data_IF_214108901734
#
_entry.id   IF_214108901734
#
_cell.length_a   1.000
_cell.length_b   1.000
_cell.length_c   1.000
_cell.angle_alpha   90.00
_cell.angle_beta   90.00
_cell.angle_gamma   90.00
#
_symmetry.space_group_name_H-M   'P 1'
#
loop_
_entity.id
_entity.type
_entity.pdbx_description
1 polymer ?
#
# COMPACT_ATOMS: atom_id res chain seq x y z
N UNK A 1 -25.73 -7.86 -68.03
CA UNK A 1 -26.08 -7.82 -66.81
C UNK A 1 -26.69 -8.65 -65.61
N UNK A 2 -26.86 -9.89 -65.34
CA UNK A 2 -26.57 -10.51 -64.35
C UNK A 2 -25.50 -10.93 -64.10
N UNK A 3 -24.50 -11.11 -64.32
CA UNK A 3 -23.26 -11.34 -63.92
C UNK A 3 -22.06 -10.68 -63.02
N UNK A 4 -22.81 -9.32 -63.50
CA UNK A 4 -22.00 -7.66 -62.40
C UNK A 4 -23.13 -8.04 -60.91
N UNK A 5 -24.32 -7.97 -61.23
CA UNK A 5 -25.19 -8.09 -59.98
C UNK A 5 -24.51 -8.61 -58.85
N UNK A 6 -24.66 -9.98 -59.27
CA UNK A 6 -23.68 -11.09 -58.32
C UNK A 6 -22.35 -10.68 -57.67
N UNK A 7 -21.61 -10.10 -58.29
CA UNK A 7 -19.92 -9.83 -58.10
C UNK A 7 -20.55 -8.42 -57.27
N UNK A 8 -21.76 -7.41 -57.06
CA UNK A 8 -22.39 -6.29 -56.31
C UNK A 8 -22.67 -7.17 -54.82
N UNK A 9 -23.15 -8.08 -55.31
CA UNK A 9 -23.41 -8.60 -54.00
C UNK A 9 -22.65 -9.26 -53.17
N UNK A 10 -21.77 -9.69 -53.85
CA UNK A 10 -20.46 -10.90 -53.15
C UNK A 10 -19.37 -9.51 -52.20
N UNK A 11 -19.12 -8.52 -53.08
CA UNK A 11 -18.64 -7.37 -52.62
C UNK A 11 -19.09 -6.57 -51.65
N UNK A 12 -20.76 -6.59 -51.46
CA UNK A 12 -21.59 -6.35 -49.88
C UNK A 12 -21.45 -6.71 -49.32
N UNK A 13 -21.54 -8.14 -49.13
CA UNK A 13 -21.58 -9.17 -48.22
C UNK A 13 -20.15 -9.36 -47.79
N UNK A 14 -18.98 -9.25 -48.15
CA UNK A 14 -17.76 -9.27 -47.58
C UNK A 14 -17.58 -8.10 -46.76
N UNK A 15 -18.03 -6.51 -47.44
CA UNK A 15 -18.01 -5.45 -46.35
C UNK A 15 -18.63 -5.62 -45.41
N UNK A 16 -19.70 -6.12 -45.20
CA UNK A 16 -20.58 -6.15 -44.04
C UNK A 16 -20.12 -7.44 -43.18
N UNK A 17 -19.56 -7.96 -43.86
CA UNK A 17 -18.79 -9.56 -42.56
C UNK A 17 -17.77 -8.55 -41.80
N UNK A 18 -17.00 -7.82 -42.76
CA UNK A 18 -15.69 -7.26 -41.75
C UNK A 18 -16.05 -6.02 -41.37
N UNK A 19 -17.45 -4.87 -41.33
CA UNK A 19 -17.91 -4.13 -40.67
C UNK A 19 -18.65 -4.79 -39.59
N UNK A 20 -19.10 -5.88 -39.32
CA UNK A 20 -19.56 -6.92 -38.16
C UNK A 20 -18.16 -7.32 -37.38
N UNK A 21 -17.52 -7.57 -38.07
CA UNK A 21 -15.90 -8.02 -37.51
C UNK A 21 -16.04 -7.32 -36.53
N UNK A 22 -15.22 -6.21 -37.33
CA UNK A 22 -14.44 -4.62 -36.78
C UNK A 22 -15.31 -4.21 -35.47
N UNK A 23 -16.31 -3.94 -35.94
CA UNK A 23 -17.51 -3.66 -34.75
C UNK A 23 -17.78 -4.46 -33.89
N UNK A 24 -17.44 -5.61 -34.09
CA UNK A 24 -17.65 -7.13 -32.72
C UNK A 24 -15.90 -6.82 -32.06
N UNK A 25 -14.96 -6.45 -32.65
CA UNK A 25 -13.77 -6.77 -31.95
C UNK A 25 -13.32 -5.25 -30.92
N UNK A 26 -14.29 -4.04 -31.79
CA UNK A 26 -13.70 -2.99 -31.53
C UNK A 26 -14.70 -2.99 -29.81
N UNK A 27 -15.85 -3.30 -29.59
CA UNK A 27 -17.00 -3.96 -28.96
C UNK A 27 -16.26 -5.03 -27.43
N UNK A 28 -15.68 -5.81 -28.13
CA UNK A 28 -14.87 -6.61 -27.10
C UNK A 28 -13.52 -5.80 -26.63
N UNK A 29 -13.11 -4.80 -27.49
CA UNK A 29 -11.76 -4.63 -27.21
C UNK A 29 -12.31 -3.31 -25.84
N UNK A 30 -13.56 -2.10 -26.12
CA UNK A 30 -13.93 -1.50 -25.51
C UNK A 30 -14.28 -2.25 -24.31
N UNK A 31 -15.01 -3.13 -23.88
CA UNK A 31 -15.71 -3.71 -23.01
C UNK A 31 -15.14 -5.02 -22.25
N UNK A 32 -13.95 -5.28 -23.01
CA UNK A 32 -12.67 -6.19 -21.64
C UNK A 32 -12.50 -5.78 -20.70
N UNK A 33 -12.65 -6.54 -19.80
CA UNK A 33 -12.15 -6.41 -18.21
C UNK A 33 -10.29 -6.12 -18.49
N UNK A 34 -10.00 -4.91 -17.77
CA UNK A 34 -8.44 -4.81 -17.44
C UNK A 34 -8.09 -5.14 -16.38
N UNK A 35 -7.45 -5.94 -16.38
CA UNK A 35 -6.72 -5.92 -14.69
C UNK A 35 -5.00 -5.57 -15.33
N UNK A 36 -5.14 -5.29 -14.33
CA UNK A 36 -3.68 -4.06 -14.30
C UNK A 36 -2.44 -4.61 -12.85
N UNK A 37 -1.37 -4.30 -13.27
CA UNK A 37 -0.26 -4.51 -12.35
C UNK A 37 -0.48 -6.03 -11.69
N UNK A 38 -0.11 -6.14 -10.10
CA UNK A 38 -0.13 -7.33 -9.70
C UNK A 38 -1.20 -7.82 -9.85
N UNK A 39 -2.49 -7.33 -10.09
CA UNK A 39 -4.01 -8.07 -10.16
C UNK A 39 -4.06 -9.01 -10.81
N UNK A 40 -3.21 -9.13 -11.80
CA UNK A 40 -3.27 -10.55 -12.23
C UNK A 40 -3.26 -12.19 -11.42
N UNK A 41 -1.61 -11.36 -10.77
CA UNK A 41 -1.28 -12.90 -9.59
C UNK A 41 -2.26 -13.30 -8.41
N UNK A 42 -2.19 -11.54 -7.62
CA UNK A 42 -3.38 -11.67 -7.02
C UNK A 42 -5.25 -13.01 -6.90
N UNK A 43 -5.53 -11.95 -8.25
CA UNK A 43 -6.95 -12.65 -8.38
C UNK A 43 -6.62 -14.06 -8.61
N UNK A 44 -5.61 -14.52 -9.62
CA UNK A 44 -5.26 -16.17 -9.55
C UNK A 44 -5.21 -17.22 -8.52
N UNK A 45 -5.01 -16.18 -7.23
CA UNK A 45 -5.13 -17.22 -6.25
C UNK A 45 -6.30 -17.05 -5.01
N UNK A 46 -7.05 -15.78 -5.66
CA UNK A 46 -7.87 -15.37 -4.28
C UNK A 46 -9.12 -14.80 -4.94
N UNK A 47 -9.54 -14.68 -6.28
CA UNK A 47 -10.92 -14.53 -7.40
C UNK A 47 -12.20 -15.34 -6.63
N UNK A 48 -11.32 -17.11 -6.58
CA UNK A 48 -12.36 -17.73 -6.20
C UNK A 48 -12.13 -18.76 -5.15
N UNK A 49 -11.06 -18.30 -4.38
CA UNK A 49 -11.13 -18.77 -3.09
C UNK A 49 -12.64 -18.80 -2.05
N UNK A 50 -12.02 -20.39 -1.62
CA UNK A 50 -12.78 -20.33 -0.16
C UNK A 50 -12.97 -19.62 0.88
N UNK A 51 -13.82 -19.06 1.22
CA UNK A 51 -13.74 -18.24 2.25
C UNK A 51 -14.67 -18.26 3.48
N UNK A 52 -14.30 -18.16 4.98
CA UNK A 52 -15.75 -18.60 5.60
C UNK A 52 -15.94 -17.13 6.03
N UNK A 53 -17.31 -17.26 6.33
CA UNK A 53 -18.27 -15.87 6.22
C UNK A 53 -18.35 -15.44 8.17
N UNK A 54 -18.10 -14.74 8.84
CA UNK A 54 -17.88 -13.88 10.27
C UNK A 54 -19.07 -12.96 10.28
N UNK A 55 -19.80 -12.93 11.39
CA UNK A 55 -20.83 -12.36 11.95
C UNK A 55 -19.96 -10.65 12.66
N UNK A 56 -18.98 -10.98 12.95
CA UNK A 56 -17.82 -9.70 13.45
C UNK A 56 -16.69 -9.53 13.39
N UNK A 57 -16.31 -8.28 12.92
CA UNK A 57 -14.40 -8.61 13.08
C UNK A 57 -14.10 -8.33 14.37
N UNK A 58 -13.13 -9.05 15.11
CA UNK A 58 -12.51 -9.29 16.21
C UNK A 58 -11.56 -8.00 16.11
N UNK A 59 -12.07 -6.64 15.91
CA UNK A 59 -11.22 -4.84 16.15
C UNK A 59 -10.73 -5.67 17.62
N UNK A 60 -8.62 -5.35 17.27
CA UNK A 60 -8.15 -5.34 17.94
C UNK A 60 -7.90 -3.70 18.94
N UNK A 61 -8.40 -3.24 19.87
CA UNK A 61 -8.25 -2.14 20.66
C UNK A 61 -6.56 -2.18 20.91
N UNK A 62 -6.10 -1.28 19.97
CA UNK A 62 -4.31 -1.13 20.45
C UNK A 62 -4.07 -0.22 21.21
N UNK A 63 -3.29 0.78 22.13
CA UNK A 63 -2.87 1.13 22.49
C UNK A 63 -2.42 2.09 22.01
N UNK A 64 -2.64 3.32 21.82
CA UNK A 64 -2.30 4.32 21.00
C UNK A 64 -1.14 5.09 22.18
N UNK A 65 0.32 4.90 21.76
CA UNK A 65 1.25 5.58 22.72
C UNK A 65 1.76 7.59 22.45
N UNK A 66 1.11 7.30 21.39
CA UNK A 66 0.79 9.05 21.05
C UNK A 66 -0.20 9.25 21.13
N UNK A 67 -0.41 10.79 21.52
CA UNK A 67 -1.89 11.47 21.11
C UNK A 67 -1.84 13.09 20.00
N UNK A 68 -2.54 13.05 19.51
CA UNK A 68 -2.67 14.28 18.52
C UNK A 68 -2.77 15.43 19.36
N UNK A 69 -1.71 16.09 18.79
CA UNK A 69 -1.41 17.57 18.94
C UNK A 69 -2.88 18.84 18.50
N UNK A 70 -2.99 19.59 19.19
CA UNK A 70 -4.27 20.31 18.76
C UNK A 70 -3.84 21.93 17.63
N UNK A 71 -4.26 21.99 16.42
CA UNK A 71 -3.36 22.91 15.48
C UNK A 71 -3.25 24.26 16.20
N UNK A 72 -3.58 24.87 17.28
CA UNK A 72 -3.18 26.01 17.89
C UNK A 72 -1.49 25.44 18.98
N UNK A 73 -1.60 24.63 19.31
CA UNK A 73 0.00 23.84 19.71
C UNK A 73 0.94 24.05 18.76
N UNK A 74 0.50 23.26 17.42
CA UNK A 74 1.10 23.25 16.55
C UNK A 74 1.56 24.33 15.62
N UNK A 75 0.99 25.31 15.73
CA UNK A 75 1.02 26.98 14.97
C UNK A 75 1.89 28.03 15.92
N UNK A 76 2.57 27.45 17.30
CA UNK A 76 4.01 27.48 18.08
C UNK A 76 4.96 27.25 17.98
N UNK A 77 4.80 25.81 17.19
CA UNK A 77 6.01 25.70 17.22
C UNK A 77 7.16 25.59 15.95
N UNK A 78 8.12 25.69 15.52
CA UNK A 78 9.08 25.82 14.46
C UNK A 78 8.30 24.53 13.36
N UNK A 79 8.25 25.74 12.11
CA UNK A 79 7.74 24.63 11.11
C UNK A 79 8.85 23.53 10.79
N UNK A 80 10.37 23.88 11.02
CA UNK A 80 11.20 22.87 10.20
C UNK A 80 12.55 23.06 11.42
N UNK A 81 12.97 22.21 12.00
CA UNK A 81 14.11 21.91 12.77
C UNK A 81 15.20 20.96 11.36
N UNK A 82 16.55 21.94 11.91
CA UNK A 82 17.77 21.00 11.55
C UNK A 82 18.16 20.07 12.49
N UNK A 83 18.56 19.07 12.31
CA UNK A 83 19.47 18.29 13.26
C UNK A 83 20.09 17.35 12.81
N UNK A 84 21.64 17.13 12.98
CA UNK A 84 22.75 15.81 11.89
C UNK A 84 22.73 16.32 10.89
N UNK A 85 22.49 17.65 10.16
CA UNK A 85 22.98 18.00 9.29
C UNK A 85 21.44 17.47 8.02
N UNK A 86 20.19 17.34 8.78
CA UNK A 86 18.76 16.94 8.22
C UNK A 86 17.56 17.71 9.07
N UNK A 87 16.60 18.26 7.84
CA UNK A 87 15.68 18.96 8.09
C UNK A 87 14.67 18.09 8.50
N UNK A 88 13.52 18.56 9.84
CA UNK A 88 12.63 17.60 9.90
C UNK A 88 11.21 18.32 9.75
N UNK A 89 10.52 18.31 9.49
CA UNK A 89 8.72 18.71 9.63
C UNK A 89 8.02 18.69 10.92
N UNK A 90 7.32 19.31 11.50
CA UNK A 90 6.66 19.07 12.38
C UNK A 90 4.87 18.31 11.98
N UNK A 91 5.01 17.56 13.08
CA UNK A 91 4.24 16.42 12.93
C UNK A 91 3.01 16.90 13.71
N UNK A 92 1.59 16.65 13.92
CA UNK A 92 0.72 16.92 15.24
C UNK A 92 0.39 15.61 15.57
N UNK A 93 1.12 14.97 16.71
CA UNK A 93 1.28 14.03 17.40
C UNK A 93 2.65 14.67 18.40
N UNK A 94 1.68 14.45 19.91
CA UNK A 94 3.05 14.22 21.27
C UNK A 94 3.26 12.93 21.51
N UNK A 95 4.49 13.11 21.91
CA UNK A 95 5.45 11.51 22.49
C UNK A 95 5.67 12.19 24.20
N UNK A 96 5.22 10.95 24.38
CA UNK A 96 5.69 11.01 25.83
C UNK A 96 7.58 11.03 26.00
N UNK A 97 7.63 11.14 27.29
CA UNK A 97 9.42 11.28 27.94
C UNK A 97 9.36 10.13 27.44
N UNK A 98 9.08 8.84 28.35
CA UNK A 98 9.20 7.53 28.32
C UNK A 98 9.85 7.25 26.79
N UNK A 99 9.18 7.57 26.06
CA UNK A 99 9.83 7.44 24.68
C UNK A 99 11.22 7.73 24.39
N UNK A 100 11.44 8.60 24.66
CA UNK A 100 13.36 9.56 24.20
C UNK A 100 14.12 8.59 24.56
N UNK A 101 14.53 8.61 23.60
CA UNK A 101 16.44 7.59 23.98
C UNK A 101 16.94 8.50 25.00
N UNK A 102 17.67 7.55 25.59
CA UNK A 102 18.92 8.03 26.37
C UNK A 102 19.82 8.90 26.26
N UNK A 103 19.87 10.42 26.73
CA UNK A 103 21.13 11.11 25.98
C UNK A 103 20.30 12.58 26.04
N UNK A 104 21.40 13.83 26.38
CA UNK A 104 21.54 15.24 26.42
C UNK A 104 20.73 15.57 24.82
N UNK A 105 19.99 16.00 24.53
CA UNK A 105 19.27 16.56 23.15
C UNK A 105 20.33 17.59 22.82
N UNK A 106 20.49 17.88 21.67
CA UNK A 106 20.46 19.35 21.43
C UNK A 106 19.58 20.24 21.66
N UNK A 107 20.11 21.27 22.08
CA UNK A 107 18.25 22.84 21.58
C UNK A 107 16.88 22.25 21.76
N UNK A 108 16.79 21.36 22.98
CA UNK A 108 15.47 20.50 22.85
C UNK A 108 15.03 19.79 21.70
N UNK A 109 16.09 19.11 21.05
CA UNK A 109 15.61 17.60 19.81
C UNK A 109 16.08 16.71 20.34
N UNK A 110 15.72 15.86 20.68
CA UNK A 110 15.63 14.57 21.10
C UNK A 110 15.92 13.62 20.49
N UNK A 111 16.32 12.06 19.97
CA UNK A 111 16.31 11.20 19.12
C UNK A 111 14.96 10.01 20.14
N UNK A 112 14.62 9.33 19.35
CA UNK A 112 13.40 8.28 20.20
C UNK A 112 14.36 7.02 20.31
N UNK A 113 13.63 6.06 21.21
CA UNK A 113 14.59 4.77 21.50
C UNK A 113 14.23 3.86 20.42
N UNK A 114 13.41 3.96 19.98
CA UNK A 114 12.91 2.58 18.53
C UNK A 114 12.35 3.23 16.84
N UNK A 115 12.51 4.48 17.30
CA UNK A 115 12.48 5.31 15.67
C UNK A 115 14.01 5.49 15.53
N UNK A 116 14.84 5.11 14.45
CA UNK A 116 16.11 5.92 13.87
C UNK A 116 15.74 7.58 13.60
N UNK A 117 16.99 8.18 14.27
CA UNK A 117 16.86 9.84 14.00
C UNK A 117 16.75 10.20 12.38
N UNK A 118 17.44 9.39 11.83
CA UNK A 118 16.99 9.48 10.15
C UNK A 118 15.65 9.75 9.90
N UNK A 119 14.52 8.90 10.60
CA UNK A 119 13.61 9.14 10.18
C UNK A 119 12.36 10.38 10.84
N UNK A 120 12.73 10.42 12.19
CA UNK A 120 12.41 11.06 13.06
C UNK A 120 12.66 11.76 14.12
N UNK A 121 12.45 13.09 14.84
CA UNK A 121 13.16 13.36 16.36
C UNK A 121 12.08 14.14 17.11
N UNK A 122 12.19 13.99 17.95
CA UNK A 122 10.99 15.51 19.09
C UNK A 122 11.64 16.62 19.45
N UNK A 123 11.00 17.50 19.45
CA UNK A 123 11.12 19.03 19.98
C UNK A 123 10.62 19.33 21.09
N UNK A 124 11.45 19.38 22.06
CA UNK A 124 10.81 19.70 23.53
C UNK A 124 10.53 21.37 23.27
N UNK A 125 8.86 21.33 23.86
CA UNK A 125 8.15 22.94 23.79
C UNK A 125 7.83 22.81 25.02
N UNK A 126 7.60 23.85 25.83
CA UNK A 126 6.87 23.94 27.23
C UNK A 126 6.81 22.58 28.02
N UNK A 127 7.95 21.68 28.34
CA UNK A 127 7.94 20.80 28.94
C UNK A 127 6.80 19.82 28.31
N UNK A 128 6.19 19.54 27.13
CA UNK A 128 5.67 18.77 26.01
C UNK A 128 6.62 18.56 25.26
N UNK A 129 6.51 17.52 24.56
CA UNK A 129 7.24 16.62 23.46
C UNK A 129 6.39 16.25 22.02
N UNK A 130 7.16 16.66 20.37
CA UNK A 130 6.71 16.66 19.68
C UNK A 130 6.78 15.98 18.48
N UNK A 131 6.64 15.62 17.78
CA UNK A 131 7.36 14.41 16.72
C UNK A 131 7.54 15.79 15.64
N UNK A 132 8.32 15.35 15.16
CA UNK A 132 8.95 15.71 13.67
C UNK A 132 9.38 14.96 12.68
N UNK A 133 9.05 14.67 11.39
CA UNK A 133 9.35 14.00 10.52
C UNK A 133 10.71 14.28 9.78
N UNK A 134 11.20 13.69 9.23
CA UNK A 134 12.56 13.62 8.26
C UNK A 134 11.59 14.61 7.10
N UNK A 135 11.66 15.99 6.60
CA UNK A 135 11.63 16.32 5.72
C UNK A 135 12.49 16.37 4.60
N UNK A 136 11.99 16.04 3.34
CA UNK A 136 12.73 15.78 2.09
C UNK A 136 12.27 15.91 0.65
N UNK A 137 11.87 17.60 0.28
CA UNK A 137 11.34 17.75 -1.29
C UNK A 137 12.79 17.40 -2.01
N UNK A 138 14.21 17.35 -1.28
CA UNK A 138 14.77 17.29 -2.79
C UNK A 138 16.03 16.54 -2.66
N UNK A 139 16.03 15.59 -1.11
CA UNK A 139 17.29 14.59 -0.94
C UNK A 139 16.85 13.17 -1.83
N UNK A 140 17.35 12.80 -2.57
CA UNK A 140 17.09 11.40 -3.08
C UNK A 140 16.95 10.53 -1.89
N UNK A 141 16.23 9.48 -1.78
CA UNK A 141 16.46 8.26 -1.17
C UNK A 141 17.61 7.90 -0.96
N UNK A 142 17.85 7.13 -0.45
CA UNK A 142 19.36 6.38 -0.44
C UNK A 142 18.63 5.52 -1.04
N UNK A 143 19.77 5.39 -2.57
CA UNK A 143 19.01 4.60 -3.63
C UNK A 143 19.93 3.08 -3.29
N UNK A 144 20.78 2.96 -2.20
CA UNK A 144 21.13 1.59 -1.82
C UNK A 144 20.35 0.95 -0.54
N UNK A 145 19.45 1.95 0.12
CA UNK A 145 18.37 1.27 1.41
C UNK A 145 17.89 -0.21 0.73
N UNK A 146 17.98 -1.15 1.56
CA UNK A 146 17.12 -2.31 1.30
C UNK A 146 16.04 -2.10 2.23
N UNK A 147 14.94 -3.04 2.11
CA UNK A 147 13.93 -3.04 2.70
C UNK A 147 13.93 -3.32 4.14
N UNK A 148 15.36 -4.03 4.17
CA UNK A 148 15.82 -4.85 5.90
C UNK A 148 16.23 -3.54 6.30
N UNK A 149 16.89 -2.22 5.60
CA UNK A 149 17.43 -1.06 6.33
C UNK A 149 16.35 -0.75 6.38
N UNK A 150 15.29 -0.56 5.56
CA UNK A 150 14.14 0.63 6.41
C UNK A 150 13.99 -0.49 7.93
N UNK A 151 13.11 -1.42 7.71
CA UNK A 151 12.14 -2.68 8.76
C UNK A 151 13.76 -2.20 9.82
N UNK A 152 14.97 -1.89 10.00
CA UNK A 152 15.58 -2.05 10.90
C UNK A 152 16.10 -0.27 11.25
N UNK A 153 15.77 0.96 10.80
CA UNK A 153 15.25 2.22 10.54
C UNK A 153 14.35 2.53 11.52
N UNK A 154 12.67 1.80 11.24
CA UNK A 154 11.73 2.15 12.05
C UNK A 154 11.69 1.35 13.33
N UNK A 155 12.37 0.26 13.11
CA UNK A 155 12.88 -0.62 14.47
C UNK A 155 13.71 -1.07 15.05
N UNK A 156 14.38 -0.04 15.74
CA UNK A 156 15.82 -0.97 16.06
C UNK A 156 15.80 -1.99 17.25
N UNK A 157 14.34 -2.63 17.58
CA UNK A 157 14.54 -3.20 18.16
C UNK A 157 13.17 -4.90 17.28
N UNK A 158 13.20 -4.22 16.20
CA UNK A 158 12.27 -5.52 15.55
C UNK A 158 10.74 -5.69 15.97
N UNK A 159 10.26 -4.52 16.63
CA UNK A 159 9.14 -4.56 17.22
C UNK A 159 7.79 -4.12 16.33
N UNK A 160 7.83 -4.62 15.32
CA UNK A 160 6.05 -4.15 14.48
C UNK A 160 5.35 -5.14 14.99
N UNK A 161 4.19 -5.00 15.31
CA UNK A 161 3.27 -5.26 16.03
C UNK A 161 2.05 -5.93 14.76
N UNK A 162 1.92 -7.05 13.72
CA UNK A 162 1.08 -6.70 12.86
C UNK A 162 -0.27 -7.08 13.51
N UNK A 163 -0.98 -6.70 12.35
CA UNK A 163 -3.08 -7.02 13.69
C UNK A 163 -3.65 -7.58 12.34
N UNK A 164 -3.51 -7.37 10.93
CA UNK A 164 -4.38 -7.65 9.88
C UNK A 164 -3.25 -7.53 9.04
N UNK A 165 -4.23 -8.92 7.84
CA UNK A 165 -4.01 -8.63 6.51
C UNK A 165 -4.92 -8.59 5.71
N UNK A 166 -5.21 -7.56 4.60
CA UNK A 166 -6.36 -8.07 3.97
C UNK A 166 -6.22 -8.04 2.32
N UNK A 167 -6.66 -8.98 1.57
CA UNK A 167 -6.69 -8.74 0.14
C UNK A 167 -8.18 -8.43 -0.39
N UNK A 168 -7.90 -7.14 -0.85
CA UNK A 168 -8.63 -6.59 -1.36
C UNK A 168 -8.77 -6.82 -2.92
N UNK A 169 -10.30 -7.08 -3.34
CA UNK A 169 -10.69 -7.73 -4.65
C UNK A 169 -11.70 -6.37 -5.29
N UNK A 170 -10.86 -5.58 -5.91
CA UNK A 170 -11.77 -4.01 -6.63
C UNK A 170 -12.47 -4.65 -7.86
N UNK A 171 -13.88 -4.82 -8.48
CA UNK A 171 -14.36 -4.51 -9.68
C UNK A 171 -14.90 -3.06 -9.88
N UNK A 172 -14.83 -2.20 -10.79
CA UNK A 172 -15.08 -1.15 -11.49
C UNK A 172 -15.85 -1.42 -12.34
N UNK A 173 -17.05 -1.10 -13.00
CA UNK A 173 -17.66 -0.75 -14.31
C UNK A 173 -18.21 0.47 -14.43
N UNK A 174 -17.89 1.32 -15.15
CA UNK A 174 -18.51 2.59 -15.73
C UNK A 174 -19.83 2.90 -16.27
N UNK A 175 -20.33 1.68 -16.48
CA UNK A 175 -21.77 1.75 -17.29
C UNK A 175 -22.64 1.50 -16.38
N UNK A 176 -22.93 1.18 -15.18
CA UNK A 176 -23.59 0.98 -13.83
C UNK A 176 -24.11 2.22 -13.43
N UNK A 177 -24.61 2.76 -13.02
CA UNK A 177 -25.02 4.09 -11.71
C UNK A 177 -24.10 4.17 -10.84
N UNK A 178 -24.22 5.06 -10.12
CA UNK A 178 -22.70 5.49 -9.68
C UNK A 178 -22.56 4.66 -8.20
N UNK A 179 -23.84 4.66 -7.76
CA UNK A 179 -24.02 3.71 -6.64
C UNK A 179 -23.50 1.86 -6.58
N UNK A 180 -23.33 1.47 -7.91
CA UNK A 180 -23.06 0.30 -8.06
C UNK A 180 -21.86 0.24 -8.80
N UNK A 181 -21.23 1.49 -9.22
CA UNK A 181 -20.13 1.48 -10.25
C UNK A 181 -18.97 1.10 -9.73
N UNK A 182 -18.64 0.20 -8.71
CA UNK A 182 -17.63 0.01 -7.51
C UNK A 182 -18.33 -1.37 -6.61
N UNK A 183 -17.38 -1.93 -6.82
CA UNK A 183 -17.76 -3.56 -6.12
C UNK A 183 -16.21 -3.99 -5.20
N UNK A 184 -16.57 -3.59 -3.60
CA UNK A 184 -15.21 -4.53 -3.14
C UNK A 184 -15.13 -5.45 -2.55
N UNK A 185 -14.41 -6.14 -2.35
CA UNK A 185 -14.09 -7.37 -1.86
C UNK A 185 -13.37 -7.46 -0.87
N UNK A 186 -13.20 -7.60 0.40
CA UNK A 186 -12.45 -7.45 1.48
C UNK A 186 -12.22 -8.99 1.66
N UNK A 187 -10.82 -9.53 1.95
CA UNK A 187 -10.55 -11.12 2.26
C UNK A 187 -9.72 -10.99 3.07
N UNK A 188 -9.87 -11.10 4.58
CA UNK A 188 -9.02 -10.60 5.63
C UNK A 188 -8.57 -12.29 6.31
N UNK A 189 -7.19 -12.07 6.56
CA UNK A 189 -6.60 -13.37 7.01
C UNK A 189 -6.84 -13.47 8.09
N UNK A 190 -6.40 -14.66 9.15
CA UNK A 190 -5.83 -14.83 10.21
C UNK A 190 -5.54 -15.85 10.13
N UNK A 191 -3.96 -15.41 10.89
CA UNK A 191 -3.23 -16.49 11.12
C UNK A 191 -1.86 -15.58 11.99
N UNK A 192 -0.26 -16.75 11.64
CA UNK A 192 0.92 -15.85 12.55
C UNK A 192 1.42 -14.65 11.60
N UNK A 193 1.11 -13.49 11.89
CA UNK A 193 1.53 -12.46 10.77
C UNK A 193 2.82 -12.22 11.16
N UNK A 194 3.17 -12.24 12.20
CA UNK A 194 4.92 -12.63 12.89
C UNK A 194 5.69 -13.21 11.81
N UNK A 195 5.39 -14.72 11.84
CA UNK A 195 6.18 -15.54 11.00
C UNK A 195 6.13 -15.06 9.97
N UNK A 196 4.57 -14.57 9.26
CA UNK A 196 4.48 -14.42 7.78
C UNK A 196 5.73 -13.09 7.30
N UNK A 197 5.98 -12.16 8.38
CA UNK A 197 6.67 -11.32 8.07
C UNK A 197 8.33 -11.83 7.84
N UNK A 198 8.44 -12.40 8.96
CA UNK A 198 9.86 -13.16 9.13
C UNK A 198 10.39 -13.94 8.20
N UNK A 199 8.96 -15.10 8.15
CA UNK A 199 9.45 -15.97 7.11
C UNK A 199 9.11 -16.15 5.32
N UNK A 200 8.62 -15.27 4.96
CA UNK A 200 8.31 -14.91 4.06
C UNK A 200 8.64 -13.60 3.40
N UNK A 201 8.32 -12.34 4.02
CA UNK A 201 8.83 -11.12 3.48
C UNK A 201 10.10 -11.11 4.26
N UNK A 202 10.22 -10.51 5.09
CA UNK A 202 12.01 -10.01 5.22
C UNK A 202 12.76 -11.50 4.43
N UNK A 203 12.45 -12.59 3.99
CA UNK A 203 13.68 -13.61 3.38
C UNK A 203 13.55 -13.67 1.78
N UNK A 204 11.98 -12.93 1.57
CA UNK A 204 12.19 -12.95 0.08
C UNK A 204 12.58 -11.53 -0.51
N UNK A 205 12.25 -10.68 0.47
CA UNK A 205 12.46 -9.23 0.17
C UNK A 205 13.18 -8.13 0.81
N UNK A 206 13.86 -8.71 1.65
CA UNK A 206 14.97 -8.46 2.86
C UNK A 206 16.44 -7.57 1.99
N UNK A 207 15.98 -8.27 0.77
CA UNK A 207 17.68 -8.19 0.40
C UNK A 207 17.33 -7.07 -0.91
N UNK A 208 15.92 -6.31 -1.26
CA UNK A 208 15.19 -5.57 -2.42
C UNK A 208 15.82 -4.51 -2.13
N UNK A 209 16.66 -3.49 -3.01
CA UNK A 209 17.06 -2.24 -2.64
C UNK A 209 16.04 -1.27 -3.03
N UNK A 210 15.31 -0.33 -2.47
CA UNK A 210 14.21 0.68 -2.85
C UNK A 210 14.48 1.23 -4.13
N UNK A 211 13.53 1.52 -5.21
CA UNK A 211 13.45 2.26 -6.13
C UNK A 211 12.93 3.35 -6.39
N UNK A 212 12.47 4.05 -5.10
CA UNK A 212 11.89 5.42 -5.38
C UNK A 212 10.62 5.46 -4.21
N UNK A 213 9.84 6.90 -4.18
CA UNK A 213 8.91 7.38 -3.62
C UNK A 213 7.35 6.08 -3.72
N UNK A 214 6.65 5.68 -2.65
CA UNK A 214 5.76 5.34 -2.81
C UNK A 214 5.04 5.05 -4.46
N UNK A 215 4.67 4.52 -5.00
CA UNK A 215 4.21 4.81 -6.21
C UNK A 215 2.60 4.41 -6.15
N UNK A 216 1.83 5.85 -6.29
CA UNK A 216 0.75 5.64 -6.21
C UNK A 216 0.08 5.21 -7.33
N UNK A 217 -0.78 4.58 -8.06
CA UNK A 217 -1.54 4.81 -9.26
C UNK A 217 -2.14 5.80 -9.89
N UNK A 218 -1.86 6.54 -10.83
CA UNK A 218 -3.15 7.42 -11.25
C UNK A 218 -4.14 7.11 -11.74
N UNK A 219 -5.82 7.59 -11.56
CA UNK A 219 -7.17 6.61 -11.73
C UNK A 219 -6.74 6.95 -13.14
N UNK A 220 -6.90 5.14 -13.69
CA UNK A 220 -6.91 5.40 -15.57
C UNK A 220 -8.50 5.85 -15.81
N UNK A 221 -8.33 7.20 -16.48
CA UNK A 221 -10.14 8.01 -16.70
C UNK A 221 -10.30 7.33 -18.18
N UNK A 222 -10.12 6.36 -18.66
CA UNK A 222 -10.52 6.23 -19.98
C UNK A 222 -11.43 4.04 -19.96
N UNK A 223 -10.74 3.98 -18.74
CA UNK A 223 -10.99 2.31 -18.95
C UNK A 223 -12.73 2.02 -17.89
N UNK A 224 -13.84 1.55 -18.72
CA UNK A 224 -14.62 1.09 -18.89
C UNK A 224 -14.80 -0.17 -17.27
N UNK A 225 -14.45 -1.01 -17.65
CA UNK A 225 -14.37 -1.90 -16.50
C UNK A 225 -12.83 -1.77 -16.40
N UNK A 226 -12.73 -2.15 -14.88
CA UNK A 226 -11.61 -3.21 -14.59
C UNK A 226 -11.67 -3.59 -13.24
N UNK A 227 -10.63 -4.88 -12.85
CA UNK A 227 -10.72 -5.51 -11.75
C UNK A 227 -8.90 -5.49 -11.34
N UNK A 228 -9.17 -5.29 -9.71
CA UNK A 228 -7.98 -4.79 -9.41
C UNK A 228 -7.61 -5.71 -8.38
N UNK A 229 -6.61 -6.40 -7.49
CA UNK A 229 -6.45 -6.25 -6.26
C UNK A 229 -4.92 -6.13 -5.99
N UNK A 230 -5.47 -6.41 -4.25
CA UNK A 230 -4.16 -6.04 -3.66
C UNK A 230 -3.96 -6.77 -2.39
N UNK A 231 -2.55 -6.68 -2.09
CA UNK A 231 -2.77 -7.39 -0.51
C UNK A 231 -1.83 -6.20 -0.08
N UNK A 232 -2.45 -6.14 1.58
CA UNK A 232 -2.34 -5.34 2.29
C UNK A 232 -1.56 -5.64 4.13
N UNK A 233 -0.49 -5.48 4.36
CA UNK A 233 -0.46 -5.85 6.01
C UNK A 233 -0.04 -5.08 6.78
N UNK A 234 -1.18 -4.41 7.86
CA UNK A 234 -1.14 -3.79 8.31
C UNK A 234 -0.52 -3.77 10.01
N UNK A 235 0.17 -3.38 10.48
CA UNK A 235 1.08 -3.01 11.76
C UNK A 235 0.94 -1.54 12.23
N UNK A 236 1.34 -1.93 13.62
CA UNK A 236 1.63 -0.83 14.85
C UNK A 236 3.48 -0.65 14.55
N UNK A 237 4.00 0.39 14.34
CA UNK A 237 5.37 0.47 14.66
C UNK A 237 5.72 1.25 16.23
N UNK A 238 6.34 1.64 16.51
CA UNK A 238 6.81 2.24 18.29
C UNK A 238 6.14 3.78 18.06
N UNK A 239 5.62 4.11 18.86
CA UNK A 239 4.97 5.18 19.18
C UNK A 239 3.38 4.69 18.89
N UNK A 240 2.49 3.91 18.14
CA UNK A 240 1.56 3.32 17.60
C UNK A 240 1.08 3.85 16.36
N UNK A 241 1.98 4.49 15.74
CA UNK A 241 1.82 4.61 14.33
C UNK A 241 1.89 3.75 13.29
N UNK A 242 0.76 3.99 12.33
CA UNK A 242 0.51 2.99 11.40
C UNK A 242 1.50 2.25 10.63
N UNK A 243 1.83 1.30 9.67
CA UNK A 243 2.53 0.74 9.04
C UNK A 243 1.71 -0.20 7.95
N UNK A 244 2.05 0.08 7.06
CA UNK A 244 1.77 -0.49 5.70
C UNK A 244 2.52 -1.45 4.82
N UNK A 245 2.41 -3.01 5.03
CA UNK A 245 2.98 -3.27 3.61
C UNK A 245 2.25 -3.79 2.38
N UNK A 246 2.32 -3.40 1.31
CA UNK A 246 1.15 -3.20 0.12
C UNK A 246 2.05 -3.53 -0.99
N UNK A 247 1.41 -4.96 -1.82
CA UNK A 247 1.62 -5.42 -3.12
C UNK A 247 0.44 -4.95 -3.74
N UNK A 248 0.09 -3.68 -3.95
CA UNK A 248 -1.03 -2.68 -4.63
C UNK A 248 -1.00 -2.75 -6.45
N UNK A 249 -1.31 -1.70 -6.84
CA UNK A 249 -2.14 -1.64 -8.21
C UNK A 249 -0.90 -1.62 -9.32
N UNK A 250 0.19 -1.00 -8.58
CA UNK A 250 1.68 -1.21 -9.32
C UNK A 250 1.96 -2.27 -9.87
N UNK A 251 2.53 -2.72 -10.80
CA UNK A 251 3.13 -3.81 -11.29
C UNK A 251 4.57 -3.79 -10.67
N UNK A 252 4.72 -5.34 -10.24
CA UNK A 252 6.11 -5.47 -9.55
C UNK A 252 6.77 -4.71 -8.95
N UNK A 253 5.34 -4.30 -7.54
CA UNK A 253 6.29 -3.20 -7.27
C UNK A 253 5.66 -3.84 -6.04
N UNK A 254 6.52 -3.27 -4.69
CA UNK A 254 5.77 -3.48 -3.13
C UNK A 254 6.22 -2.00 -2.50
N UNK A 255 5.06 -1.63 -2.28
CA UNK A 255 4.83 -0.37 -1.20
C UNK A 255 5.22 -0.76 0.37
N UNK A 256 5.87 0.37 0.87
CA UNK A 256 5.56 0.38 2.63
C UNK A 256 5.63 1.90 2.68
N UNK A 257 4.51 2.24 3.61
CA UNK A 257 4.41 3.28 4.19
C UNK A 257 3.84 3.44 5.45
N UNK A 258 3.38 4.50 5.51
CA UNK A 258 3.34 4.77 7.21
C UNK A 258 1.88 5.75 7.07
N UNK A 259 1.09 5.80 8.59
CA UNK A 259 0.00 6.57 7.92
C UNK A 259 0.16 8.05 8.22
N UNK A 260 1.25 8.43 8.81
CA UNK A 260 1.65 9.33 9.35
C UNK A 260 2.75 10.21 8.78
N UNK A 261 2.67 9.80 7.02
CA UNK A 261 3.72 10.41 5.88
C UNK A 261 5.14 10.57 6.48
N UNK A 262 5.76 10.09 7.30
CA UNK A 262 6.99 9.80 7.91
C UNK A 262 7.87 9.28 7.00
N UNK A 263 7.77 8.06 6.01
CA UNK A 263 8.27 7.49 4.62
C UNK A 263 6.93 6.96 3.89
N UNK A 264 7.33 6.77 2.44
CA UNK A 264 6.30 5.83 1.67
C UNK A 264 7.73 5.23 0.68
N UNK A 265 8.32 4.09 0.88
CA UNK A 265 9.18 3.59 -0.16
C UNK A 265 8.51 2.21 -1.02
N UNK A 266 8.72 2.24 -2.11
CA UNK A 266 8.67 1.48 -3.04
C UNK A 266 10.00 0.22 -3.47
N UNK A 267 9.54 -1.07 -3.32
CA UNK A 267 10.78 -1.95 -3.93
C UNK A 267 10.14 -2.73 -4.87
N UNK A 268 11.26 -3.34 -6.49
CA UNK A 268 10.82 -3.81 -7.20
C UNK A 268 10.96 -4.89 -7.10
N UNK A 269 9.41 -5.63 -7.01
CA UNK A 269 9.46 -7.40 -7.04
C UNK A 269 9.36 -7.98 -8.00
N UNK A 270 9.92 -9.52 -7.82
CA UNK A 270 9.49 -9.98 -9.40
C UNK A 270 7.90 -10.64 -9.47
N UNK A 271 7.42 -11.35 -10.58
CA UNK A 271 6.04 -12.39 -10.47
C UNK A 271 6.37 -13.54 -9.95
N UNK A 272 7.42 -13.97 -9.78
CA UNK A 272 7.62 -14.89 -8.75
C UNK A 272 7.74 -14.83 -7.42
N UNK A 273 8.20 -13.69 -7.04
CA UNK A 273 8.21 -13.77 -5.40
C UNK A 273 6.52 -13.36 -5.12
N UNK A 274 5.97 -12.72 -6.06
CA UNK A 274 4.51 -12.46 -5.57
C UNK A 274 3.72 -13.68 -5.41
N UNK A 275 3.87 -14.67 -6.30
CA UNK A 275 3.31 -15.83 -6.27
C UNK A 275 3.85 -16.56 -5.36
N UNK A 276 4.76 -16.41 -4.78
CA UNK A 276 5.65 -17.24 -3.61
C UNK A 276 4.98 -16.34 -2.12
N UNK A 277 4.49 -15.17 -1.98
CA UNK A 277 3.84 -14.84 -1.29
C UNK A 277 2.28 -15.09 -1.12
N UNK A 278 1.53 -15.22 -2.37
CA UNK A 278 0.22 -15.67 -2.62
C UNK A 278 -0.14 -16.83 -2.09
N UNK A 279 1.10 -17.47 -2.73
CA UNK A 279 0.83 -19.10 -1.96
C UNK A 279 1.28 -19.51 -0.24
N UNK A 280 2.20 -18.83 0.15
CA UNK A 280 2.16 -18.83 1.20
C UNK A 280 1.16 -18.62 2.32
N UNK A 281 0.52 -17.31 2.13
CA UNK A 281 -0.83 -16.90 2.86
C UNK A 281 -2.08 -17.96 2.36
N UNK A 282 -2.04 -18.28 1.14
CA UNK A 282 -2.78 -19.45 0.44
C UNK A 282 -3.03 -20.79 1.92
N UNK A 283 -1.78 -21.31 1.94
CA UNK A 283 -1.19 -22.25 2.76
C UNK A 283 -1.24 -22.26 4.35
N UNK A 284 -1.03 -21.04 4.75
CA UNK A 284 -0.78 -20.58 6.12
C UNK A 284 -1.75 -19.56 6.62
N UNK A 285 -2.94 -19.21 5.94
CA UNK A 285 -4.05 -18.57 6.72
C UNK A 285 -5.43 -18.60 6.30
N UNK A 286 -6.43 -18.71 7.41
CA UNK A 286 -7.61 -19.00 7.20
C UNK A 286 -8.12 -17.81 6.52
N UNK A 287 -9.25 -17.95 5.66
CA UNK A 287 -9.31 -16.74 4.81
C UNK A 287 -10.90 -16.25 5.07
N UNK A 288 -11.55 -15.07 5.43
CA UNK A 288 -12.82 -14.85 6.24
C UNK A 288 -13.31 -13.67 5.24
N UNK A 289 -14.78 -13.70 5.44
CA UNK A 289 -15.18 -12.47 4.96
C UNK A 289 -15.93 -11.87 6.00
N UNK A 290 -16.22 -10.32 6.49
CA UNK A 290 -16.82 -10.22 7.59
C UNK A 290 -18.27 -10.12 6.72
N UNK A 291 -19.66 -10.21 7.30
CA UNK A 291 -21.06 -10.11 6.81
C UNK A 291 -21.24 -8.27 7.07
N UNK A 292 -21.68 -7.75 5.59
CA UNK A 292 -22.23 -6.82 5.73
C UNK A 292 -23.75 -6.67 6.10
#
# INVERSE_FOLDING_TARGET
MRKNLKKYFLALAVIAVIAVTAGASVYLWIYRVKIDGNSKIILSYFENAQVQTVDEYEDKDYPYYCEDAFEDEIDRLPKLLTYKDREYAVRSIKVSKGQLAAGEGEENIHELKDISYKLAVVYEYENEYYLYKYFNEEQPIDPEETFKDLIQEITQQNQIEFYDMVIYLDEYDSRLSDDDDYKLREIHCKGDFKQFFEECLLKEYGSIINCGEYAVRGRMTNVKRMKTASIALYGYMPLGITISIDFGFVQNRMNVSDGESMFGRSYQITEEQLERTCQYIKDNFELYEVKE
#
